data_IF_973486211160
#
_entry.id   IF_973486211160
#
_cell.length_a   1.000
_cell.length_b   1.000
_cell.length_c   1.000
_cell.angle_alpha   90.00
_cell.angle_beta   90.00
_cell.angle_gamma   90.00
#
_symmetry.space_group_name_H-M   'P 1'
#
loop_
_entity.id
_entity.type
_entity.pdbx_description
1 polymer ?
#
# COMPACT_ATOMS: atom_id res chain seq x y z
N UNK A 1 28.86 -28.28 58.10
CA UNK A 1 28.71 -27.84 57.01
C UNK A 1 27.16 -29.16 56.39
N UNK A 2 26.63 -29.60 57.42
CA UNK A 2 25.72 -30.68 56.67
C UNK A 2 24.04 -29.98 56.19
N UNK A 3 24.06 -28.63 57.16
CA UNK A 3 22.77 -28.28 56.60
C UNK A 3 22.85 -26.80 55.65
N UNK A 4 23.75 -26.45 55.22
CA UNK A 4 23.83 -25.08 54.25
C UNK A 4 23.76 -25.97 52.87
N UNK A 5 24.71 -27.21 52.57
CA UNK A 5 23.81 -28.23 51.71
C UNK A 5 22.84 -28.64 51.19
N UNK A 6 22.36 -28.62 51.86
CA UNK A 6 20.69 -29.38 52.18
C UNK A 6 19.45 -27.73 51.73
N UNK A 7 19.89 -26.96 51.97
CA UNK A 7 19.10 -25.58 51.69
C UNK A 7 19.98 -25.04 49.90
N UNK A 8 20.76 -25.18 49.77
CA UNK A 8 21.31 -24.71 48.38
C UNK A 8 21.02 -26.13 47.35
N UNK A 9 20.33 -27.08 48.12
CA UNK A 9 20.06 -28.41 47.17
C UNK A 9 18.25 -28.48 46.65
N UNK A 10 17.76 -27.52 47.83
CA UNK A 10 16.30 -27.28 47.58
C UNK A 10 16.06 -26.22 47.24
N UNK A 11 17.23 -24.73 46.72
CA UNK A 11 16.92 -23.91 45.90
C UNK A 11 17.03 -24.47 44.65
N UNK A 12 17.88 -25.15 43.99
CA UNK A 12 18.01 -25.55 42.60
C UNK A 12 17.11 -26.68 41.69
N UNK A 13 16.31 -27.22 43.04
CA UNK A 13 15.12 -27.36 42.42
C UNK A 13 13.62 -26.72 42.46
N UNK A 14 13.54 -26.00 42.82
CA UNK A 14 12.58 -24.98 43.12
C UNK A 14 12.24 -23.15 42.35
N UNK A 15 13.72 -23.24 41.34
CA UNK A 15 14.13 -22.61 40.17
C UNK A 15 13.90 -22.40 39.49
N UNK A 16 13.71 -23.89 38.67
CA UNK A 16 13.78 -24.03 37.56
C UNK A 16 12.23 -24.63 36.44
N UNK A 17 11.12 -24.75 37.35
CA UNK A 17 9.89 -25.20 36.57
C UNK A 17 9.16 -23.79 36.46
N UNK A 18 9.14 -22.80 37.24
CA UNK A 18 8.37 -21.75 37.01
C UNK A 18 9.31 -20.58 35.90
N UNK A 19 10.42 -20.77 35.35
CA UNK A 19 10.56 -20.63 34.52
C UNK A 19 10.88 -21.31 33.36
N UNK A 20 11.17 -22.43 33.16
CA UNK A 20 10.65 -23.03 32.03
C UNK A 20 9.38 -22.87 32.02
N UNK A 21 8.31 -23.27 32.41
CA UNK A 21 6.43 -22.75 31.87
C UNK A 21 6.53 -21.38 31.77
N UNK A 22 7.13 -19.91 32.31
CA UNK A 22 7.53 -19.33 31.51
C UNK A 22 7.57 -18.75 30.02
N UNK A 23 8.78 -19.81 30.06
CA UNK A 23 9.61 -19.84 28.64
C UNK A 23 8.48 -20.88 27.51
N UNK A 24 7.75 -22.05 27.90
CA UNK A 24 6.88 -22.43 27.38
C UNK A 24 5.52 -21.70 26.94
N UNK A 25 5.03 -21.43 27.75
CA UNK A 25 3.74 -20.29 27.92
C UNK A 25 4.02 -19.42 26.21
N UNK A 26 5.11 -18.78 26.39
CA UNK A 26 5.33 -17.79 25.24
C UNK A 26 5.70 -18.46 23.60
N UNK A 27 5.59 -19.60 23.85
CA UNK A 27 6.08 -20.31 22.59
C UNK A 27 5.09 -20.94 22.06
N UNK A 28 3.81 -21.18 23.17
CA UNK A 28 3.30 -21.56 22.66
C UNK A 28 1.79 -20.86 21.69
N UNK A 29 1.72 -19.55 22.53
CA UNK A 29 0.67 -18.35 21.85
C UNK A 29 0.76 -17.81 20.03
N UNK A 30 2.25 -17.82 19.74
CA UNK A 30 3.33 -17.41 18.54
C UNK A 30 3.11 -18.38 17.67
N UNK A 31 2.88 -19.86 17.65
CA UNK A 31 2.79 -20.80 16.41
C UNK A 31 1.15 -20.66 16.52
N UNK A 32 0.32 -20.75 17.68
CA UNK A 32 -0.76 -20.63 16.95
C UNK A 32 -1.47 -19.67 16.01
N UNK A 33 -1.27 -18.75 15.90
CA UNK A 33 -1.86 -17.44 14.93
C UNK A 33 -0.95 -17.78 14.11
N UNK A 34 0.29 -18.07 13.94
CA UNK A 34 1.06 -18.12 12.51
C UNK A 34 0.65 -19.52 11.58
N UNK A 35 0.17 -20.15 12.24
CA UNK A 35 -0.15 -21.24 12.08
C UNK A 35 -1.78 -21.62 11.48
N UNK A 36 -2.61 -20.51 12.21
CA UNK A 36 -4.19 -20.65 11.58
C UNK A 36 -4.07 -19.46 10.77
N UNK A 37 -3.28 -18.31 10.59
CA UNK A 37 -2.78 -17.86 9.64
C UNK A 37 -2.37 -18.41 8.35
N UNK A 38 -1.75 -19.21 8.02
CA UNK A 38 -1.61 -19.98 6.81
C UNK A 38 -2.50 -21.25 6.69
N UNK A 39 -3.26 -21.22 7.81
CA UNK A 39 -4.28 -22.11 7.34
C UNK A 39 -5.82 -21.07 6.54
N UNK A 40 -5.53 -20.22 7.48
CA UNK A 40 -6.40 -18.95 6.39
C UNK A 40 -6.23 -18.80 5.39
N UNK A 41 -4.86 -18.33 4.91
CA UNK A 41 -4.27 -18.18 3.37
C UNK A 41 -4.18 -18.67 2.73
N UNK A 42 -4.30 -20.02 2.61
CA UNK A 42 -4.51 -21.00 2.12
C UNK A 42 -5.80 -21.88 1.51
N UNK A 43 -6.75 -20.74 2.43
CA UNK A 43 -7.79 -21.58 1.83
C UNK A 43 -8.13 -20.59 0.08
N UNK A 44 -8.29 -21.60 -0.57
CA UNK A 44 -8.23 -21.42 -2.43
C UNK A 44 -8.91 -20.29 -2.62
N UNK A 45 -9.58 -19.70 -2.21
CA UNK A 45 -10.60 -18.74 -2.55
C UNK A 45 -9.68 -17.36 -2.28
N UNK A 46 -8.90 -17.52 -1.43
CA UNK A 46 -8.48 -15.71 -1.00
C UNK A 46 -6.96 -15.63 -1.62
N UNK A 47 -6.15 -17.30 -1.99
CA UNK A 47 -4.81 -16.88 -2.45
C UNK A 47 -4.88 -16.48 -3.79
N UNK A 48 -6.14 -17.13 -4.52
CA UNK A 48 -6.92 -16.74 -5.85
C UNK A 48 -6.78 -15.20 -6.24
N UNK A 49 -7.83 -14.59 -5.04
CA UNK A 49 -8.22 -13.43 -4.83
C UNK A 49 -6.76 -12.79 -4.79
N UNK A 50 -6.07 -12.88 -3.79
CA UNK A 50 -4.91 -12.09 -3.36
C UNK A 50 -4.13 -11.72 -4.68
N UNK A 51 -3.56 -12.96 -5.63
CA UNK A 51 -3.14 -13.34 -6.72
C UNK A 51 -3.30 -12.13 -7.94
N UNK A 52 -4.38 -12.32 -8.24
CA UNK A 52 -6.04 -11.35 -9.00
C UNK A 52 -5.89 -9.64 -8.67
N UNK A 53 -6.06 -9.50 -7.53
CA UNK A 53 -5.68 -8.18 -6.94
C UNK A 53 -3.93 -7.47 -7.44
N UNK A 54 -3.36 -8.36 -6.96
CA UNK A 54 -2.07 -7.76 -7.03
C UNK A 54 -1.64 -7.59 -8.42
N UNK A 55 -1.59 -8.39 -9.16
CA UNK A 55 -1.10 -8.51 -10.92
C UNK A 55 -2.32 -7.27 -11.29
N UNK A 56 -3.67 -7.40 -11.26
CA UNK A 56 -4.19 -6.40 -11.81
C UNK A 56 -3.92 -4.77 -11.30
N UNK A 57 -3.21 -4.53 -9.98
CA UNK A 57 -2.89 -3.10 -9.80
C UNK A 57 -1.98 -2.97 -10.64
N UNK A 58 -0.76 -4.21 -10.67
CA UNK A 58 1.00 -3.77 -11.18
C UNK A 58 0.62 -3.65 -12.84
N UNK A 59 -0.53 -4.23 -13.44
CA UNK A 59 -0.79 -4.06 -14.55
C UNK A 59 -1.33 -3.17 -15.04
N UNK A 60 -2.16 -2.11 -13.96
CA UNK A 60 -3.07 -0.72 -14.18
C UNK A 60 -1.98 0.14 -14.19
N UNK A 61 -0.78 -0.02 -13.09
CA UNK A 61 0.24 0.86 -13.42
C UNK A 61 1.09 1.16 -14.64
N UNK A 62 1.24 -0.28 -15.42
CA UNK A 62 2.10 -0.39 -16.51
C UNK A 62 1.15 0.53 -17.50
N UNK A 63 0.15 -0.08 -17.33
CA UNK A 63 -1.03 0.93 -18.41
C UNK A 63 -0.97 2.44 -18.33
N UNK A 64 -1.17 2.84 -17.20
CA UNK A 64 -0.80 3.91 -16.84
C UNK A 64 0.16 5.24 -16.70
N UNK A 65 1.62 4.53 -16.82
CA UNK A 65 2.55 4.73 -17.08
C UNK A 65 2.90 4.73 -18.73
N UNK A 66 2.49 4.09 -19.76
CA UNK A 66 2.05 4.29 -20.97
C UNK A 66 1.40 4.87 -21.47
N UNK A 67 0.17 5.32 -20.72
CA UNK A 67 -0.53 6.82 -21.06
C UNK A 67 0.27 8.04 -20.31
N UNK A 68 0.55 8.11 -18.84
CA UNK A 68 1.22 9.23 -18.96
C UNK A 68 2.51 9.96 -19.51
N UNK A 69 2.90 9.12 -19.62
CA UNK A 69 4.47 8.74 -20.19
C UNK A 69 5.22 8.93 -21.51
N UNK A 70 4.20 8.30 -22.33
CA UNK A 70 4.21 8.14 -23.79
C UNK A 70 3.05 8.67 -24.51
N UNK A 71 1.88 8.50 -23.95
CA UNK A 71 0.55 8.96 -24.74
C UNK A 71 0.40 10.55 -25.11
N UNK A 72 0.41 10.84 -23.55
CA UNK A 72 -0.15 12.14 -23.12
C UNK A 72 0.95 12.81 -23.64
N UNK A 73 2.30 13.15 -23.77
CA UNK A 73 3.05 14.18 -24.63
C UNK A 73 3.10 14.19 -25.84
N UNK A 74 2.64 13.11 -26.59
CA UNK A 74 2.32 12.82 -27.74
C UNK A 74 0.85 13.73 -28.10
N UNK A 75 -0.13 13.65 -27.27
CA UNK A 75 -1.21 14.30 -27.62
C UNK A 75 -0.90 15.54 -27.34
N UNK A 76 -0.37 16.10 -26.11
CA UNK A 76 -0.03 17.41 -25.91
C UNK A 76 0.68 18.17 -26.95
N UNK A 77 1.71 17.85 -27.55
CA UNK A 77 2.54 17.96 -29.20
C UNK A 77 1.80 18.59 -29.95
N UNK A 78 0.61 17.56 -30.30
CA UNK A 78 -0.57 17.44 -31.18
C UNK A 78 -1.08 18.89 -31.15
N UNK A 79 -1.68 18.74 -29.88
CA UNK A 79 -2.41 19.72 -29.72
C UNK A 79 -1.89 21.52 -29.45
N UNK A 80 -1.00 21.53 -29.52
CA UNK A 80 -0.08 22.61 -29.37
C UNK A 80 0.34 23.06 -28.61
N UNK A 81 1.30 22.16 -27.17
CA UNK A 81 1.58 21.79 -25.70
C UNK A 81 0.31 22.48 -25.18
N UNK A 82 -0.89 22.10 -25.43
CA UNK A 82 -1.92 22.52 -24.17
C UNK A 82 -1.73 21.18 -23.09
N UNK A 83 -0.41 21.95 -22.42
CA UNK A 83 -0.37 20.85 -20.84
C UNK A 83 -1.79 21.06 -19.79
N UNK A 84 -2.43 19.46 -20.01
CA UNK A 84 -3.97 19.64 -19.36
C UNK A 84 -3.02 19.63 -17.61
N UNK A 85 -2.10 19.13 -17.38
CA UNK A 85 -2.15 19.22 -15.98
C UNK A 85 -2.34 20.79 -15.39
N UNK A 86 -2.06 21.62 -16.18
CA UNK A 86 -2.08 22.81 -15.80
C UNK A 86 -3.18 23.80 -16.20
N UNK A 87 -4.44 23.07 -16.86
CA UNK A 87 -5.93 23.69 -17.09
C UNK A 87 -6.35 23.74 -15.61
N UNK A 88 -6.54 24.73 -14.79
CA UNK A 88 -7.27 24.90 -13.64
C UNK A 88 -8.31 25.93 -13.53
N UNK A 89 -9.51 25.80 -12.97
CA UNK A 89 -9.88 27.24 -12.84
C UNK A 89 -9.51 27.72 -11.38
N UNK A 90 -9.17 28.61 -11.10
CA UNK A 90 -9.08 29.19 -9.42
C UNK A 90 -10.19 30.03 -9.39
N UNK A 91 -10.65 30.17 -7.94
CA UNK A 91 -11.87 30.68 -7.48
C UNK A 91 -11.26 31.45 -6.20
N UNK A 92 -10.11 31.74 -5.71
CA UNK A 92 -9.82 32.29 -4.76
C UNK A 92 -9.02 33.53 -5.44
N UNK A 93 -9.37 33.78 -6.68
CA UNK A 93 -9.04 35.27 -7.21
C UNK A 93 -7.36 35.68 -7.43
N UNK A 94 -6.86 34.45 -6.71
CA UNK A 94 -5.10 34.84 -7.03
C UNK A 94 -4.97 34.75 -8.67
N UNK A 95 -3.70 35.21 -9.10
CA UNK A 95 -3.01 34.25 -10.21
C UNK A 95 -1.79 33.34 -9.88
N UNK A 96 -1.81 32.29 -9.96
CA UNK A 96 -0.91 31.33 -9.84
C UNK A 96 -0.06 31.04 -11.18
N UNK A 97 1.63 30.56 -11.29
CA UNK A 97 1.74 30.06 -12.10
C UNK A 97 1.33 28.10 -12.60
N UNK A 98 0.93 27.79 -11.77
CA UNK A 98 0.93 26.10 -11.57
C UNK A 98 -0.50 25.62 -11.06
N UNK A 99 -1.36 24.87 -11.11
CA UNK A 99 -2.09 24.32 -10.45
C UNK A 99 -1.70 23.51 -8.78
N UNK A 100 -0.47 23.48 -9.19
CA UNK A 100 0.63 22.70 -7.89
C UNK A 100 0.68 23.90 -6.89
N UNK A 101 1.38 25.02 -7.66
CA UNK A 101 1.07 26.02 -6.82
C UNK A 101 0.06 27.20 -6.00
N UNK A 102 -0.69 26.75 -6.79
CA UNK A 102 -2.11 27.23 -6.02
C UNK A 102 -2.63 26.16 -5.10
N UNK A 103 -2.36 25.32 -5.21
CA UNK A 103 -2.78 24.20 -4.36
C UNK A 103 -2.02 24.50 -2.82
N UNK A 104 -0.86 24.69 -2.91
CA UNK A 104 0.16 25.09 -2.13
C UNK A 104 0.16 26.08 -0.86
N UNK A 105 -0.85 27.04 -2.16
CA UNK A 105 -0.73 28.48 -1.49
C UNK A 105 -2.33 28.26 -0.89
N UNK A 106 -3.18 27.28 -0.87
CA UNK A 106 -4.48 27.19 -0.09
C UNK A 106 -5.41 27.84 -0.74
N UNK A 107 -5.43 28.27 -2.34
CA UNK A 107 -6.14 28.69 -3.27
C UNK A 107 -7.30 27.55 -3.37
N UNK A 108 -8.68 27.55 -3.25
CA UNK A 108 -9.56 26.84 -4.11
C UNK A 108 -9.42 26.69 -5.94
N UNK A 109 -8.81 25.92 -6.09
CA UNK A 109 -8.89 25.50 -7.54
C UNK A 109 -9.28 24.36 -8.19
N UNK A 110 -10.20 24.15 -9.27
CA UNK A 110 -11.11 23.48 -9.67
C UNK A 110 -9.75 23.01 -11.17
N UNK A 111 -9.15 21.73 -10.90
CA UNK A 111 -7.95 21.27 -12.04
C UNK A 111 -8.91 20.20 -12.78
N UNK A 112 -9.85 21.02 -13.82
CA UNK A 112 -10.39 20.22 -14.57
C UNK A 112 -10.09 19.16 -16.08
N UNK A 113 -8.86 19.79 -16.15
CA UNK A 113 -7.56 19.27 -16.64
C UNK A 113 -7.04 17.75 -16.62
N UNK A 114 -6.60 17.94 -15.21
CA UNK A 114 -6.54 16.55 -14.31
C UNK A 114 -7.41 15.54 -14.78
N UNK A 115 -9.38 16.16 -14.61
CA UNK A 115 -10.26 15.36 -14.60
C UNK A 115 -10.25 14.66 -16.01
N UNK A 116 -10.05 15.56 -17.11
CA UNK A 116 -10.22 14.92 -18.28
C UNK A 116 -8.68 14.19 -18.37
N UNK A 117 -7.68 14.25 -18.12
CA UNK A 117 -6.33 13.32 -18.06
C UNK A 117 -6.84 11.94 -17.55
N UNK A 118 -7.37 11.96 -15.86
CA UNK A 118 -7.64 10.72 -15.60
C UNK A 118 -9.28 9.75 -16.66
N UNK A 119 -9.93 10.36 -17.06
CA UNK A 119 -11.00 10.08 -18.27
C UNK A 119 -10.35 9.41 -19.48
N UNK A 120 -9.27 9.65 -20.39
CA UNK A 120 -8.41 9.77 -21.04
C UNK A 120 -7.90 8.39 -20.70
N UNK A 121 -7.30 8.47 -19.75
CA UNK A 121 -6.77 7.24 -18.98
C UNK A 121 -7.46 5.73 -18.63
N UNK A 122 -8.89 6.29 -18.19
CA UNK A 122 -9.48 5.04 -18.08
C UNK A 122 -10.15 4.49 -18.86
N UNK A 123 -10.55 5.68 -20.31
CA UNK A 123 -11.30 5.00 -21.51
C UNK A 123 -9.51 3.92 -21.95
N UNK A 124 -8.71 4.40 -22.01
CA UNK A 124 -7.66 3.30 -22.26
C UNK A 124 -7.31 2.42 -21.99
N UNK A 125 -7.41 1.94 -20.68
CA UNK A 125 -7.06 1.47 -19.68
C UNK A 125 -8.39 0.19 -20.01
N UNK A 126 -9.53 0.93 -20.13
CA UNK A 126 -10.93 -0.52 -20.03
C UNK A 126 -10.95 -1.00 -21.63
N UNK A 127 -10.49 -0.28 -22.71
CA UNK A 127 -9.97 -0.54 -23.99
C UNK A 127 -8.78 -1.88 -23.87
N UNK A 128 -7.65 -1.09 -23.45
CA UNK A 128 -6.99 -2.51 -23.39
C UNK A 128 -7.01 -3.83 -22.39
N UNK A 129 -8.07 -3.76 -21.31
CA UNK A 129 -8.30 -4.94 -20.75
C UNK A 129 -9.57 -5.47 -21.63
N UNK A 130 -10.12 -5.03 -22.32
CA UNK A 130 -10.97 -6.08 -23.49
C UNK A 130 -10.82 -6.38 -24.45
N UNK A 131 -9.58 -6.38 -24.88
CA UNK A 131 -8.95 -6.62 -25.87
C UNK A 131 -8.26 -8.18 -26.04
#
# INVERSE_FOLDING_TARGET
MSSIRKTISRAKHALPDQIEDRIDFGRSRSRSFAKEFKEFAIKGNVMDLAVGIIVGAAFTSIVNSLVKDVITPVIEQLTGNVDFTNLYINLSGGEYESADKAMEAGANIIRYGSFIDAVINFLIVSLVLFL
#
